data_IF_265548192674
#
_entry.id   IF_265548192674
#
_cell.length_a   1.000
_cell.length_b   1.000
_cell.length_c   1.000
_cell.angle_alpha   90.00
_cell.angle_beta   90.00
_cell.angle_gamma   90.00
#
_symmetry.space_group_name_H-M   'P 1'
#
loop_
_entity.id
_entity.type
_entity.pdbx_description
1 polymer ?
#
# COMPACT_ATOMS: atom_id res chain seq x y z
N UNK A 1 -20.33 34.10 29.83
CA UNK A 1 -20.25 32.59 29.54
C UNK A 1 -21.19 32.39 28.44
N UNK A 2 -21.30 32.46 27.45
CA UNK A 2 -22.20 31.81 26.18
C UNK A 2 -23.22 30.35 26.45
N UNK A 3 -23.96 30.35 27.01
CA UNK A 3 -24.47 28.95 27.09
C UNK A 3 -25.08 28.72 25.34
N UNK A 4 -24.26 27.25 24.84
CA UNK A 4 -24.20 27.21 23.34
C UNK A 4 -25.62 26.34 23.76
N UNK A 5 -26.50 26.82 22.85
CA UNK A 5 -27.57 26.74 22.39
C UNK A 5 -28.32 25.49 21.65
N UNK A 6 -27.52 24.43 22.15
CA UNK A 6 -27.33 23.13 21.81
C UNK A 6 -28.69 22.68 21.40
N UNK A 7 -29.29 22.84 20.86
CA UNK A 7 -30.58 21.54 20.00
C UNK A 7 -30.23 20.47 19.96
N UNK A 8 -30.28 19.19 20.56
CA UNK A 8 -29.89 18.12 20.60
C UNK A 8 -30.69 17.86 19.13
N UNK A 9 -29.97 18.15 18.21
CA UNK A 9 -30.73 17.42 16.71
C UNK A 9 -31.12 16.17 16.89
N UNK A 10 -32.65 16.10 16.84
CA UNK A 10 -33.20 15.01 16.54
C UNK A 10 -33.13 13.84 15.78
N UNK A 11 -32.12 12.80 15.92
CA UNK A 11 -31.58 12.20 15.14
C UNK A 11 -32.92 10.64 14.84
N UNK A 12 -33.37 10.74 13.69
CA UNK A 12 -34.17 10.17 13.34
C UNK A 12 -33.77 8.75 13.03
N UNK A 13 -34.73 7.70 12.76
CA UNK A 13 -33.81 6.36 12.28
C UNK A 13 -33.32 6.09 11.38
N UNK A 14 -33.98 7.37 10.29
CA UNK A 14 -33.64 6.85 8.89
C UNK A 14 -31.97 7.31 8.80
N UNK A 15 -31.72 8.58 9.72
CA UNK A 15 -30.55 9.48 9.75
C UNK A 15 -29.37 8.33 10.52
N UNK A 16 -29.97 7.20 11.28
CA UNK A 16 -29.08 6.97 11.89
C UNK A 16 -28.49 5.63 10.98
N UNK A 17 -29.43 4.94 10.14
CA UNK A 17 -29.14 4.52 9.15
C UNK A 17 -27.92 5.22 8.35
N UNK A 18 -28.27 6.16 7.81
CA UNK A 18 -27.54 7.31 7.02
C UNK A 18 -25.86 7.05 7.56
N UNK A 19 -26.19 7.48 8.91
CA UNK A 19 -24.82 7.20 9.63
C UNK A 19 -23.82 5.91 9.85
N UNK A 20 -25.05 4.99 9.89
CA UNK A 20 -24.21 3.84 10.38
C UNK A 20 -23.66 3.12 9.31
N UNK A 21 -24.50 3.36 7.93
CA UNK A 21 -23.86 3.88 6.63
C UNK A 21 -22.77 4.21 5.98
N UNK A 22 -22.62 5.49 6.09
CA UNK A 22 -21.48 6.80 5.88
C UNK A 22 -20.12 5.81 7.03
N UNK A 23 -20.31 5.53 8.14
CA UNK A 23 -19.59 5.17 8.66
C UNK A 23 -18.79 3.86 8.15
N UNK A 24 -19.59 3.22 8.12
CA UNK A 24 -18.33 1.77 6.96
C UNK A 24 -17.79 1.96 5.65
N UNK A 25 -18.66 2.98 4.70
CA UNK A 25 -18.35 3.03 3.73
C UNK A 25 -17.02 4.16 4.08
N UNK A 26 -16.87 4.99 5.21
CA UNK A 26 -15.42 5.65 5.35
C UNK A 26 -14.54 4.95 5.69
N UNK A 27 -14.97 3.70 6.59
CA UNK A 27 -13.60 3.00 7.14
C UNK A 27 -13.20 2.08 5.98
N UNK A 28 -14.08 1.86 4.61
CA UNK A 28 -13.86 0.87 3.62
C UNK A 28 -13.08 1.23 2.70
N UNK A 29 -13.18 3.07 2.76
CA UNK A 29 -12.60 3.72 1.78
C UNK A 29 -11.06 4.14 2.41
N UNK A 30 -10.92 4.55 3.93
CA UNK A 30 -9.33 4.31 4.67
C UNK A 30 -8.47 3.01 4.53
N UNK A 31 -9.40 2.02 4.30
CA UNK A 31 -8.72 0.88 4.09
C UNK A 31 -8.60 0.56 2.82
N UNK A 32 -9.09 0.64 1.87
CA UNK A 32 -8.48 0.85 0.35
C UNK A 32 -7.38 2.11 0.33
N UNK A 33 -7.38 3.21 0.40
CA UNK A 33 -6.53 3.99 0.59
C UNK A 33 -5.28 3.95 1.02
N UNK A 34 -5.22 3.24 2.44
CA UNK A 34 -4.06 2.49 2.90
C UNK A 34 -3.13 1.71 1.50
N UNK A 35 -4.67 0.32 1.84
CA UNK A 35 -4.10 -0.30 0.37
C UNK A 35 -3.74 0.10 -1.06
N UNK A 36 -3.87 0.92 -1.49
CA UNK A 36 -3.55 1.46 -2.70
C UNK A 36 -2.12 2.48 -2.09
N UNK A 37 -1.91 2.87 -1.00
CA UNK A 37 -0.33 3.70 -0.32
C UNK A 37 0.42 2.59 -0.49
N UNK A 38 0.39 1.63 0.11
CA UNK A 38 1.33 0.47 0.17
C UNK A 38 1.79 -0.50 -0.88
N UNK A 39 0.93 -0.30 -2.18
CA UNK A 39 0.85 -0.88 -3.47
C UNK A 39 1.67 0.02 -4.53
N UNK A 40 1.46 1.62 -3.96
CA UNK A 40 2.55 2.57 -4.56
C UNK A 40 3.68 2.37 -4.17
N UNK A 41 4.16 2.72 -2.76
CA UNK A 41 5.50 2.35 -1.77
C UNK A 41 6.19 0.60 -2.31
N UNK A 42 5.10 -0.03 -2.52
CA UNK A 42 5.86 -1.56 -2.95
C UNK A 42 6.45 -1.18 -4.54
N UNK A 43 5.71 -0.65 -5.42
CA UNK A 43 6.40 -0.69 -6.75
C UNK A 43 7.35 0.28 -6.80
N UNK A 44 7.66 1.29 -6.11
CA UNK A 44 8.57 2.36 -5.69
C UNK A 44 9.84 1.65 -5.20
N UNK A 45 9.55 0.69 -4.51
CA UNK A 45 10.37 -0.21 -4.08
C UNK A 45 11.47 -0.73 -5.09
N UNK A 46 10.62 -1.93 -6.05
CA UNK A 46 10.67 -2.97 -6.78
C UNK A 46 11.75 -2.09 -7.97
N UNK A 47 10.86 -0.30 -8.54
CA UNK A 47 11.95 0.35 -9.39
C UNK A 47 13.30 0.84 -9.15
N UNK A 48 13.43 1.24 -7.60
CA UNK A 48 14.71 1.50 -7.04
C UNK A 48 15.54 0.52 -7.21
N UNK A 49 15.04 -1.03 -6.61
CA UNK A 49 15.97 -1.72 -6.32
C UNK A 49 16.38 -2.46 -7.85
N UNK A 50 15.55 -2.07 -8.93
CA UNK A 50 15.52 -2.30 -10.70
C UNK A 50 16.97 -1.52 -10.27
N UNK A 51 16.79 0.02 -10.32
CA UNK A 51 18.09 0.82 -10.56
C UNK A 51 19.35 0.60 -9.80
N UNK A 52 19.55 0.73 -8.70
CA UNK A 52 20.46 0.09 -7.88
C UNK A 52 20.79 -1.09 -8.74
N UNK A 53 20.42 -2.41 -9.04
CA UNK A 53 20.84 -3.31 -9.91
C UNK A 53 21.77 -3.01 -10.98
N UNK A 54 21.21 -2.27 -11.83
CA UNK A 54 21.59 -1.37 -12.91
C UNK A 54 22.99 -0.73 -12.99
N UNK A 55 23.27 -0.32 -11.69
CA UNK A 55 24.31 0.53 -11.12
C UNK A 55 25.46 -0.83 -10.60
N UNK A 56 25.11 -1.71 -9.93
CA UNK A 56 25.49 -2.93 -9.43
C UNK A 56 26.98 -3.58 -10.62
N UNK A 57 28.10 -3.72 -10.29
CA UNK A 57 29.00 -3.98 -10.92
C UNK A 57 28.97 -5.43 -10.66
N UNK A 58 28.29 -6.21 -9.91
CA UNK A 58 29.16 -7.32 -9.18
C UNK A 58 27.93 -8.19 -10.19
N UNK A 59 28.27 -9.60 -10.27
CA UNK A 59 28.22 -10.45 -11.53
C UNK A 59 26.65 -10.91 -10.48
N UNK A 60 26.88 -11.25 -9.24
CA UNK A 60 26.15 -12.32 -8.22
C UNK A 60 25.53 -11.32 -7.16
N UNK A 61 24.66 -11.22 -6.68
CA UNK A 61 23.95 -10.04 -5.80
C UNK A 61 23.32 -10.87 -4.78
N UNK A 62 22.92 -10.52 -3.65
CA UNK A 62 22.23 -10.45 -2.61
C UNK A 62 20.63 -10.48 -2.73
N UNK A 63 19.92 -11.42 -2.90
CA UNK A 63 18.78 -10.89 -2.89
C UNK A 63 17.96 -12.00 -1.91
N UNK A 64 16.67 -11.16 -1.42
CA UNK A 64 15.56 -10.68 -0.56
C UNK A 64 14.84 -12.06 -0.75
N UNK A 65 14.63 -13.27 0.04
CA UNK A 65 13.43 -14.48 0.45
C UNK A 65 13.04 -14.39 1.55
N UNK A 66 11.66 -13.85 1.79
CA UNK A 66 11.11 -13.69 3.30
C UNK A 66 12.08 -13.25 4.21
N UNK A 67 12.51 -13.79 5.01
CA UNK A 67 13.56 -13.28 6.01
C UNK A 67 14.86 -13.42 6.17
N UNK A 68 15.64 -14.28 4.74
CA UNK A 68 17.07 -14.48 4.22
C UNK A 68 17.44 -13.84 3.21
N UNK A 69 18.51 -13.94 2.93
CA UNK A 69 19.37 -13.28 1.72
C UNK A 69 20.26 -14.24 1.28
N UNK A 70 19.40 -14.85 -0.37
CA UNK A 70 20.55 -15.24 -0.85
C UNK A 70 21.22 -15.06 -2.26
N UNK A 71 22.61 -15.36 -2.05
CA UNK A 71 23.40 -14.55 -3.57
C UNK A 71 22.73 -15.76 -4.93
N UNK A 72 22.14 -14.64 -5.76
CA UNK A 72 21.77 -15.31 -7.24
C UNK A 72 22.73 -14.47 -7.96
N UNK A 73 22.56 -15.23 -9.17
CA UNK A 73 23.23 -14.84 -10.53
C UNK A 73 22.59 -13.34 -10.63
N UNK A 74 23.62 -12.23 -11.18
CA UNK A 74 22.60 -10.85 -11.95
C UNK A 74 21.45 -11.13 -12.78
N UNK A 75 21.47 -12.30 -13.77
CA UNK A 75 20.40 -11.90 -14.92
C UNK A 75 18.77 -12.93 -13.95
N UNK A 76 18.96 -13.75 -13.00
CA UNK A 76 18.23 -14.28 -12.36
C UNK A 76 17.36 -13.59 -11.39
N UNK A 77 17.90 -12.30 -11.08
CA UNK A 77 17.45 -11.48 -10.43
C UNK A 77 16.82 -10.31 -11.20
N UNK A 78 17.16 -9.84 -12.17
CA UNK A 78 17.04 -9.35 -13.26
C UNK A 78 15.34 -9.47 -13.70
N UNK A 79 15.76 -10.56 -14.12
CA UNK A 79 14.36 -11.43 -14.16
C UNK A 79 13.02 -11.67 -13.33
N UNK A 80 13.23 -11.82 -11.74
CA UNK A 80 12.49 -12.17 -10.70
C UNK A 80 12.41 -10.49 -10.45
N UNK A 81 13.25 -9.21 -10.38
CA UNK A 81 12.11 -8.40 -10.18
C UNK A 81 11.25 -7.73 -11.15
N UNK A 82 11.52 -8.00 -12.76
CA UNK A 82 10.42 -7.36 -13.79
C UNK A 82 9.23 -8.74 -13.40
N UNK A 83 9.45 -9.74 -13.03
CA UNK A 83 8.03 -10.81 -12.30
C UNK A 83 7.81 -10.17 -11.42
N UNK A 84 7.96 -9.46 -10.49
CA UNK A 84 7.65 -8.91 -9.61
C UNK A 84 6.76 -7.71 -9.70
N UNK A 85 7.30 -7.29 -10.81
CA UNK A 85 6.87 -5.51 -11.20
C UNK A 85 5.58 -5.98 -12.04
N UNK A 86 5.50 -6.87 -12.83
CA UNK A 86 4.51 -7.88 -13.75
C UNK A 86 2.86 -8.09 -12.84
N UNK A 87 3.40 -8.17 -11.60
CA UNK A 87 2.50 -9.39 -10.71
C UNK A 87 2.04 -7.77 -9.52
N UNK A 88 3.04 -6.83 -9.64
CA UNK A 88 2.79 -5.59 -8.44
C UNK A 88 1.35 -4.92 -9.26
N UNK A 89 1.82 -4.74 -11.16
CA UNK A 89 0.83 -3.90 -11.79
C UNK A 89 -0.52 -4.62 -12.37
N UNK A 90 -0.91 -5.97 -11.55
CA UNK A 90 -2.28 -6.44 -12.14
C UNK A 90 -3.46 -5.87 -10.26
#
# INVERSE_FOLDING_TARGET
>A
MQQGDGTEAQVTWEDQQNINRFGRLNNRLHELDEEIKLAKEANENLDDAGNELILSDEDVVCFQIGEVFAHMPREDVETKLEQMKEDAAK
#
